data_IF_526655641624
#
_entry.id   IF_526655641624
#
_cell.length_a   1.000
_cell.length_b   1.000
_cell.length_c   1.000
_cell.angle_alpha   90.00
_cell.angle_beta   90.00
_cell.angle_gamma   90.00
#
_symmetry.space_group_name_H-M   'P 1'
#
loop_
_entity.id
_entity.type
_entity.pdbx_description
1 polymer ?
#
# COMPACT_ATOMS: atom_id res chain seq x y z
N UNK A 1 1.98 -6.51 16.68
CA UNK A 1 0.44 -6.57 15.74
C UNK A 1 -0.69 -5.94 16.25
N UNK A 2 -0.99 -6.20 17.77
CA UNK A 2 -2.19 -5.36 18.69
C UNK A 2 -1.67 -3.84 18.51
N UNK A 3 -0.33 -3.06 18.79
CA UNK A 3 0.01 -2.05 19.29
C UNK A 3 -0.31 -1.23 17.66
N UNK A 4 -0.11 -1.78 16.78
CA UNK A 4 0.08 -1.35 15.21
C UNK A 4 -1.55 -0.91 14.61
N UNK A 5 -2.42 -1.72 15.24
CA UNK A 5 -3.60 -1.69 14.68
C UNK A 5 -4.36 -0.94 15.35
N UNK A 6 -3.84 0.01 15.91
CA UNK A 6 -4.42 0.82 16.99
C UNK A 6 -4.10 2.32 16.11
N UNK A 7 -2.80 2.72 15.83
CA UNK A 7 -2.11 3.65 14.74
C UNK A 7 -2.77 4.05 14.23
N UNK A 8 -3.53 5.14 14.30
CA UNK A 8 -4.66 5.96 13.23
C UNK A 8 -3.70 6.25 12.13
N UNK A 9 -2.55 6.44 12.07
CA UNK A 9 -1.95 6.42 10.36
C UNK A 9 -2.45 4.93 9.95
N UNK A 10 -2.20 4.12 10.44
CA UNK A 10 -2.27 2.53 10.30
C UNK A 10 -3.48 2.29 9.53
N UNK A 11 -4.72 2.84 10.43
CA UNK A 11 -6.09 3.14 10.08
C UNK A 11 -6.40 3.29 8.79
N UNK A 12 -5.97 4.64 8.49
CA UNK A 12 -6.08 5.59 7.25
C UNK A 12 -5.19 4.37 6.23
N UNK A 13 -4.05 4.51 6.45
CA UNK A 13 -3.32 3.62 5.31
C UNK A 13 -3.99 2.25 5.07
N UNK A 14 -5.16 1.45 5.80
CA UNK A 14 -6.00 0.44 5.82
C UNK A 14 -6.82 1.01 4.38
N UNK A 15 -7.46 2.08 5.36
CA UNK A 15 -8.91 3.00 4.20
C UNK A 15 -8.50 2.97 2.85
N UNK A 16 -7.09 3.38 2.72
CA UNK A 16 -6.61 4.16 1.67
C UNK A 16 -5.94 2.58 0.43
N UNK A 17 -5.60 2.13 0.91
CA UNK A 17 -5.29 0.37 0.38
C UNK A 17 -6.69 -0.09 0.13
N UNK A 18 -7.79 -0.27 0.82
CA UNK A 18 -9.07 -0.64 -0.03
C UNK A 18 -9.57 -0.02 -1.21
N UNK A 19 -9.49 1.58 -1.03
CA UNK A 19 -9.46 2.70 -2.51
C UNK A 19 -8.98 1.70 -3.33
N UNK A 20 -7.92 1.98 -3.12
CA UNK A 20 -7.25 1.09 -4.44
C UNK A 20 -6.81 0.14 -4.85
N UNK A 21 -7.06 -0.65 -4.24
CA UNK A 21 -8.09 -2.45 -4.56
C UNK A 21 -9.01 -2.32 -5.09
N UNK A 22 -10.28 -1.45 -4.90
CA UNK A 22 -11.16 -1.25 -5.11
C UNK A 22 -11.35 -0.66 -6.68
N UNK A 23 -10.58 0.64 -6.97
CA UNK A 23 -10.70 1.24 -7.98
C UNK A 23 -9.91 1.03 -9.32
N UNK A 24 -8.65 0.19 -8.73
CA UNK A 24 -7.69 -0.26 -9.88
C UNK A 24 -7.85 -1.94 -9.78
N UNK A 25 -7.53 -2.58 -10.84
CA UNK A 25 -8.01 -4.51 -10.63
C UNK A 25 -6.64 -5.01 -10.41
N UNK A 26 -5.60 -4.24 -10.77
CA UNK A 26 -3.86 -4.36 -10.68
C UNK A 26 -3.50 -3.98 -9.56
N UNK A 27 -4.13 -3.10 -8.62
CA UNK A 27 -3.13 -3.06 -7.33
C UNK A 27 -3.73 -3.52 -6.39
N UNK A 28 -2.24 -4.16 -5.37
CA UNK A 28 -2.20 -5.52 -4.60
C UNK A 28 -2.24 -4.65 -3.46
N UNK A 29 -2.30 -4.92 -2.12
CA UNK A 29 -1.45 -4.75 -1.14
C UNK A 29 -0.56 -5.71 -0.85
N UNK A 30 0.14 -5.05 0.09
CA UNK A 30 1.36 -6.15 0.52
C UNK A 30 1.02 -7.04 0.92
N UNK A 31 0.05 -7.58 1.72
CA UNK A 31 -0.45 -8.29 1.99
C UNK A 31 -1.17 -9.37 1.14
N UNK A 32 -1.49 -8.56 -0.09
CA UNK A 32 -1.89 -9.47 -1.03
C UNK A 32 -1.01 -9.98 -1.74
N UNK A 33 -0.64 -8.97 -2.17
CA UNK A 33 1.02 -9.20 -3.05
C UNK A 33 1.68 -10.60 -3.11
N UNK A 34 2.15 -10.77 -1.44
CA UNK A 34 2.81 -11.37 -0.68
C UNK A 34 1.69 -13.08 -0.58
N UNK A 35 0.48 -12.85 -0.35
CA UNK A 35 -0.46 -14.17 -0.45
C UNK A 35 -1.12 -15.10 -1.32
N UNK A 36 -1.53 -14.03 -2.41
CA UNK A 36 -2.23 -14.40 -3.27
C UNK A 36 -1.71 -14.68 -4.72
N UNK A 37 -0.26 -13.72 -5.09
CA UNK A 37 0.22 -13.61 -6.02
C UNK A 37 1.26 -14.65 -6.03
N UNK A 38 1.31 -16.10 -6.51
CA UNK A 38 2.19 -16.91 -6.26
C UNK A 38 3.51 -16.73 -7.62
N UNK A 39 2.54 -16.35 -8.49
CA UNK A 39 3.40 -16.08 -9.68
C UNK A 39 4.83 -14.95 -9.74
N UNK A 40 4.62 -13.95 -8.31
CA UNK A 40 5.49 -13.16 -8.02
C UNK A 40 6.78 -13.94 -7.34
N UNK A 41 7.94 -14.08 -7.42
CA UNK A 41 9.03 -14.27 -6.42
C UNK A 41 8.73 -14.01 -4.72
N UNK A 42 8.98 -14.67 -3.87
CA UNK A 42 8.47 -14.39 -2.32
C UNK A 42 9.30 -12.70 -2.20
N UNK A 43 10.63 -12.77 -2.40
CA UNK A 43 11.83 -11.78 -2.28
C UNK A 43 11.46 -10.92 -2.96
N UNK A 44 10.84 -10.79 -4.44
CA UNK A 44 10.46 -9.28 -4.87
C UNK A 44 9.06 -8.69 -4.59
N UNK A 45 8.11 -10.00 -4.48
CA UNK A 45 6.53 -9.08 -3.55
C UNK A 45 7.30 -8.91 -2.28
N UNK A 46 7.89 -9.38 -1.37
CA UNK A 46 8.06 -8.61 -0.29
C UNK A 46 8.64 -7.61 -0.55
N UNK A 47 9.88 -7.46 -1.18
CA UNK A 47 10.55 -6.13 -1.36
C UNK A 47 9.41 -4.98 -1.77
N UNK A 48 8.98 -5.04 -2.79
CA UNK A 48 7.77 -4.06 -3.84
C UNK A 48 6.83 -4.00 -2.57
N UNK A 49 6.13 -4.88 -1.85
CA UNK A 49 5.13 -4.70 -0.87
C UNK A 49 5.79 -3.33 0.55
N UNK A 50 6.71 -3.88 0.75
CA UNK A 50 7.64 -2.90 2.09
C UNK A 50 7.68 -1.67 1.42
N UNK A 51 7.97 -1.38 -0.10
CA UNK A 51 8.55 -0.15 -0.63
C UNK A 51 6.95 0.54 -0.50
N UNK A 52 6.10 -0.10 -1.00
CA UNK A 52 4.41 0.16 -0.93
C UNK A 52 3.93 0.40 0.54
N UNK A 53 3.85 -0.26 1.21
CA UNK A 53 3.66 0.01 2.64
C UNK A 53 4.06 0.80 3.29
N UNK A 54 5.56 1.27 3.07
CA UNK A 54 6.49 2.34 3.81
C UNK A 54 5.63 4.05 3.04
N UNK A 55 5.72 3.69 1.83
CA UNK A 55 4.93 5.18 0.96
C UNK A 55 3.38 5.43 1.71
N UNK A 56 2.53 4.37 1.65
CA UNK A 56 1.20 4.49 2.55
C UNK A 56 1.34 5.04 3.67
N UNK A 57 2.00 4.96 4.31
CA UNK A 57 2.74 4.90 5.56
C UNK A 57 2.74 6.45 5.51
N UNK A 58 3.66 7.28 4.95
CA UNK A 58 4.36 8.37 4.85
C UNK A 58 3.11 9.03 4.92
N UNK A 59 2.81 9.32 3.12
CA UNK A 59 1.48 9.69 3.12
C UNK A 59 -0.05 9.77 3.96
N UNK A 60 0.38 9.18 5.06
CA UNK A 60 -1.06 8.94 5.81
C UNK A 60 -0.35 9.51 6.82
N UNK A 61 0.55 9.62 7.06
CA UNK A 61 0.55 10.83 8.33
C UNK A 61 0.32 12.00 8.56
N UNK A 62 0.37 12.72 7.45
CA UNK A 62 0.09 14.36 7.59
C UNK A 62 -1.11 14.81 7.21
N UNK A 63 -2.03 13.21 6.90
CA UNK A 63 -3.02 13.68 6.48
C UNK A 63 -4.38 13.55 7.24
N UNK A 64 -5.22 14.43 7.38
CA UNK A 64 -6.45 14.30 8.76
C UNK A 64 -7.14 13.09 7.91
N UNK A 65 -8.15 13.69 6.54
CA UNK A 65 -8.59 12.51 6.44
C UNK A 65 -8.27 11.75 4.75
N UNK A 66 -8.43 10.48 4.67
CA UNK A 66 -8.09 9.70 3.29
C UNK A 66 -8.57 10.56 1.76
N UNK A 67 -9.89 10.80 2.05
CA UNK A 67 -10.40 11.25 1.16
C UNK A 67 -10.46 12.96 0.51
N UNK A 68 -8.95 13.31 1.18
CA UNK A 68 -7.84 14.34 0.43
C UNK A 68 -7.00 14.37 0.21
N UNK A 69 -6.98 12.74 -0.54
CA UNK A 69 -5.80 12.14 -0.80
C UNK A 69 -6.39 11.93 -2.58
N UNK A 70 -5.32 12.48 -3.22
CA UNK A 70 -5.24 12.17 -4.92
C UNK A 70 -4.87 10.94 -4.84
N UNK A 71 -5.71 9.99 -5.46
CA UNK A 71 -5.53 8.67 -5.37
C UNK A 71 -5.29 8.17 -6.95
N UNK A 72 -5.97 9.10 -8.12
CA UNK A 72 -4.83 8.67 -9.18
C UNK A 72 -3.08 8.93 -8.81
N UNK A 73 -3.11 10.44 -8.28
CA UNK A 73 -1.57 10.35 -8.64
C UNK A 73 -0.41 9.68 -7.17
N UNK A 74 -1.46 8.82 -6.38
CA UNK A 74 -0.91 8.02 -5.61
C UNK A 74 -0.46 6.51 -6.14
N UNK A 75 -1.89 5.99 -7.11
CA UNK A 75 -1.91 5.13 -7.94
C UNK A 75 -0.24 4.97 -8.74
N UNK A 76 -0.08 6.09 -9.73
CA UNK A 76 1.28 6.34 -10.31
C UNK A 76 2.72 6.58 -9.63
N UNK A 77 2.57 6.74 -8.37
CA UNK A 77 3.50 6.58 -7.68
C UNK A 77 3.78 5.08 -7.26
N UNK A 78 2.90 4.55 -6.66
CA UNK A 78 2.89 2.91 -6.41
C UNK A 78 3.40 1.74 -7.96
N UNK A 79 3.14 2.64 -8.74
CA UNK A 79 3.29 1.92 -10.20
C UNK A 79 4.71 2.36 -10.62
N UNK A 80 5.53 3.47 -10.07
CA UNK A 80 6.49 4.00 -10.38
C UNK A 80 7.44 3.38 -9.42
N UNK A 81 7.12 2.33 -8.21
CA UNK A 81 8.49 1.67 -7.44
C UNK A 81 8.69 0.43 -8.18
N UNK A 82 10.35 0.27 -7.97
CA UNK A 82 10.49 -0.74 -8.69
C UNK A 82 11.74 -1.63 -7.88
N UNK A 83 11.39 -2.93 -8.15
CA UNK A 83 12.44 -3.35 -7.42
C UNK A 83 13.55 -3.89 -7.95
N UNK A 84 15.00 -3.41 -6.57
CA UNK A 84 16.14 -3.65 -7.54
C UNK A 84 16.64 -5.13 -6.91
N UNK A 85 15.97 -5.84 -7.91
CA UNK A 85 16.85 -7.19 -7.44
C UNK A 85 17.83 -7.70 -8.76
#
# INVERSE_FOLDING_TARGET
>A
MRDHVANPTFRKKRALEHILENTYDDDHSKYSLVTFQPAVPYAVARDLGNQQDALLMDLCKDVEAVESLDIPAIYEQIKALKTTV
#
